data_IF_682327747708
#
_entry.id   IF_682327747708
#
_cell.length_a   1.000
_cell.length_b   1.000
_cell.length_c   1.000
_cell.angle_alpha   90.00
_cell.angle_beta   90.00
_cell.angle_gamma   90.00
#
_symmetry.space_group_name_H-M   'P 1'
#
loop_
_entity.id
_entity.type
_entity.pdbx_description
1 polymer ?
#
# COMPACT_ATOMS: atom_id res chain seq x y z
N UNK A 1 -51.90 91.71 21.49
CA UNK A 1 -52.05 92.93 21.84
C UNK A 1 -53.33 93.62 21.37
N UNK A 2 -54.11 93.76 22.67
CA UNK A 2 -55.36 94.15 22.56
C UNK A 2 -55.33 95.38 22.05
N UNK A 3 -56.34 95.81 21.22
CA UNK A 3 -56.82 97.90 21.09
C UNK A 3 -57.73 98.25 20.79
N UNK A 4 -58.17 99.30 21.65
CA UNK A 4 -59.50 99.97 21.72
C UNK A 4 -59.64 100.83 20.89
N UNK A 5 -60.78 100.95 20.35
CA UNK A 5 -61.03 102.27 19.68
C UNK A 5 -62.23 102.95 19.96
N UNK A 6 -62.71 103.81 20.36
CA UNK A 6 -63.90 104.83 20.94
C UNK A 6 -64.41 105.91 19.89
N UNK A 7 -65.66 105.94 19.54
CA UNK A 7 -66.26 106.61 18.58
C UNK A 7 -67.48 107.31 19.39
N UNK A 8 -67.69 108.87 19.70
CA UNK A 8 -68.51 109.74 19.97
C UNK A 8 -69.37 110.32 19.02
N UNK A 9 -70.35 110.30 18.59
CA UNK A 9 -71.32 110.80 17.87
C UNK A 9 -73.07 111.32 18.49
N UNK A 10 -73.17 112.99 18.32
CA UNK A 10 -74.18 113.33 19.10
C UNK A 10 -75.46 112.78 18.05
N UNK A 11 -76.37 112.68 18.21
CA UNK A 11 -77.98 112.30 17.75
C UNK A 11 -78.76 112.94 18.12
N UNK A 12 -79.51 113.25 17.42
CA UNK A 12 -80.96 113.81 17.61
C UNK A 12 -82.14 112.92 17.44
N UNK A 13 -82.62 113.19 18.74
CA UNK A 13 -83.86 112.20 19.46
C UNK A 13 -85.48 113.10 19.46
N UNK A 14 -86.39 112.79 18.44
CA UNK A 14 -87.57 113.91 18.69
C UNK A 14 -88.67 112.82 19.21
N UNK A 15 -89.13 113.48 20.10
CA UNK A 15 -90.33 113.44 21.43
C UNK A 15 -91.48 114.01 20.81
N UNK A 16 -92.43 114.09 20.74
CA UNK A 16 -94.21 114.44 20.38
C UNK A 16 -95.64 114.34 21.36
N UNK A 17 -96.04 114.89 21.93
CA UNK A 17 -97.32 114.46 22.93
C UNK A 17 -97.96 115.50 22.46
N UNK A 18 -99.40 114.87 23.48
CA UNK A 18 -101.09 116.01 23.72
C UNK A 18 -101.02 116.20 25.06
N UNK A 19 -101.17 117.59 25.05
CA UNK A 19 -101.92 117.71 26.58
C UNK A 19 -103.37 118.12 26.17
N UNK A 20 -104.02 117.71 26.88
CA UNK A 20 -105.69 117.80 27.43
C UNK A 20 -106.20 118.70 28.49
N UNK A 21 -107.19 119.87 28.23
CA UNK A 21 -107.41 121.28 28.83
C UNK A 21 -108.87 120.71 28.62
N UNK A 22 -109.71 120.81 29.66
CA UNK A 22 -111.23 120.95 29.87
C UNK A 22 -111.46 121.69 30.99
N UNK A 23 -112.90 122.55 30.61
CA UNK A 23 -113.29 123.53 31.58
C UNK A 23 -114.86 123.76 31.17
N UNK A 24 -115.08 124.60 32.23
CA UNK A 24 -116.88 125.11 32.10
C UNK A 24 -117.03 126.61 31.65
N UNK A 25 -117.88 126.70 30.36
CA UNK A 25 -118.28 128.06 30.05
C UNK A 25 -119.90 128.21 29.85
N UNK A 26 -120.56 128.78 31.13
CA UNK A 26 -122.24 129.20 31.03
C UNK A 26 -122.98 127.57 30.86
N UNK A 27 -122.78 126.93 32.30
CA UNK A 27 -123.24 125.65 32.31
C UNK A 27 -122.50 124.58 31.51
N UNK A 28 -122.00 124.72 30.29
CA UNK A 28 -121.73 123.36 29.21
C UNK A 28 -120.50 122.80 29.49
N UNK A 29 -120.05 121.83 29.31
CA UNK A 29 -118.77 121.51 29.44
C UNK A 29 -117.78 121.98 27.92
N UNK A 30 -116.52 122.41 28.11
CA UNK A 30 -115.79 122.27 26.65
C UNK A 30 -114.57 121.46 26.93
N UNK A 31 -114.23 120.71 26.32
CA UNK A 31 -112.61 120.01 26.29
C UNK A 31 -111.69 119.99 24.61
N UNK A 32 -110.82 120.19 24.69
CA UNK A 32 -109.89 120.26 23.65
C UNK A 32 -108.41 119.75 24.31
N UNK A 33 -107.55 119.47 23.00
CA UNK A 33 -106.27 119.04 23.05
C UNK A 33 -105.32 119.27 22.06
N UNK A 34 -104.06 119.91 22.55
CA UNK A 34 -103.05 120.47 21.39
C UNK A 34 -101.93 119.81 22.12
N UNK A 35 -101.40 119.06 20.30
CA UNK A 35 -100.29 118.70 20.72
C UNK A 35 -98.68 119.25 20.57
N UNK A 36 -97.88 119.06 21.66
CA UNK A 36 -96.61 119.53 21.45
C UNK A 36 -95.34 118.60 20.72
N UNK A 37 -94.43 119.07 20.57
CA UNK A 37 -93.14 118.15 19.78
C UNK A 37 -92.13 118.58 19.62
N UNK A 38 -90.58 118.21 20.14
CA UNK A 38 -89.29 118.65 20.10
C UNK A 38 -88.57 117.84 19.75
N UNK A 39 -87.20 118.06 19.53
CA UNK A 39 -86.41 116.96 18.97
C UNK A 39 -84.93 117.89 20.60
N UNK A 40 -84.74 116.47 21.26
CA UNK A 40 -83.81 116.53 22.16
C UNK A 40 -82.17 115.62 21.34
N UNK A 41 -81.19 116.03 21.95
CA UNK A 41 -79.91 115.41 21.09
C UNK A 41 -79.32 114.50 22.32
N UNK A 42 -78.78 113.52 22.07
CA UNK A 42 -77.90 112.67 23.20
C UNK A 42 -76.96 112.00 22.39
N UNK A 43 -76.05 112.03 23.16
CA UNK A 43 -74.34 111.90 23.03
C UNK A 43 -74.23 110.48 23.19
N UNK A 44 -74.12 109.22 22.06
CA UNK A 44 -73.86 107.92 22.18
C UNK A 44 -72.48 107.98 21.80
N UNK A 45 -71.87 107.13 23.16
CA UNK A 45 -70.37 106.59 22.93
C UNK A 45 -70.77 105.13 22.42
N UNK A 46 -69.73 104.54 21.74
CA UNK A 46 -69.60 103.66 21.02
C UNK A 46 -68.02 103.01 21.22
N UNK A 47 -67.82 101.74 22.19
CA UNK A 47 -66.52 102.17 22.56
C UNK A 47 -65.90 99.97 21.97
N UNK A 48 -65.17 99.80 20.54
CA UNK A 48 -64.78 98.68 20.03
C UNK A 48 -63.88 98.17 20.80
N UNK A 49 -63.82 97.39 21.64
CA UNK A 49 -62.86 96.58 21.96
C UNK A 49 -62.05 95.32 21.29
N UNK A 50 -61.68 94.78 20.51
CA UNK A 50 -60.61 93.89 20.14
C UNK A 50 -59.82 93.01 21.27
N UNK A 51 -60.18 92.19 21.54
CA UNK A 51 -59.49 91.03 22.42
C UNK A 51 -58.37 90.02 21.17
N UNK A 52 -57.53 90.41 21.37
CA UNK A 52 -56.60 89.47 20.52
C UNK A 52 -55.90 88.50 21.01
N UNK A 53 -55.90 88.70 22.31
CA UNK A 53 -55.10 87.59 23.55
C UNK A 53 -55.48 86.01 23.14
N UNK A 54 -57.01 85.89 22.89
CA UNK A 54 -56.81 84.24 22.45
C UNK A 54 -56.61 83.92 20.84
N UNK A 55 -56.10 85.02 19.69
CA UNK A 55 -55.73 84.37 18.92
C UNK A 55 -53.78 84.60 18.74
N UNK A 56 -53.14 85.22 19.93
CA UNK A 56 -52.03 85.35 20.18
C UNK A 56 -51.77 84.15 21.04
N UNK A 57 -52.60 83.65 21.85
CA UNK A 57 -52.77 82.05 22.95
C UNK A 57 -52.43 81.14 22.09
N UNK A 58 -53.13 81.44 20.82
CA UNK A 58 -53.21 79.86 19.84
C UNK A 58 -52.47 79.70 19.10
N UNK A 59 -51.77 80.92 18.62
CA UNK A 59 -50.56 80.95 17.73
C UNK A 59 -49.12 80.47 18.96
N UNK A 60 -49.07 81.18 20.06
CA UNK A 60 -47.70 80.12 21.17
C UNK A 60 -48.36 78.80 21.32
N UNK A 61 -49.43 78.20 21.35
CA UNK A 61 -50.17 76.85 21.55
C UNK A 61 -49.18 76.02 20.33
N UNK A 62 -49.59 76.65 19.16
CA UNK A 62 -49.27 75.72 18.10
C UNK A 62 -47.49 76.17 18.03
N UNK A 63 -46.90 76.70 18.42
CA UNK A 63 -45.47 76.78 18.33
C UNK A 63 -44.88 75.40 19.58
N UNK A 64 -45.90 75.97 20.52
CA UNK A 64 -44.97 75.12 21.78
C UNK A 64 -45.14 73.39 21.24
N UNK A 65 -46.75 73.55 20.34
CA UNK A 65 -46.92 71.82 20.05
C UNK A 65 -46.27 71.17 18.60
N UNK A 66 -45.25 72.04 17.70
CA UNK A 66 -44.71 71.89 17.17
C UNK A 66 -43.22 71.94 17.54
N UNK A 67 -43.07 72.59 18.33
CA UNK A 67 -41.33 72.47 19.27
C UNK A 67 -41.21 71.19 19.91
N UNK A 68 -42.39 71.00 20.61
CA UNK A 68 -42.45 69.31 20.73
C UNK A 68 -42.42 68.33 20.00
N UNK A 69 -43.44 68.42 19.11
CA UNK A 69 -43.47 67.72 18.12
C UNK A 69 -41.58 67.19 17.18
N UNK A 70 -40.99 68.44 17.08
CA UNK A 70 -39.91 68.22 16.43
C UNK A 70 -38.74 67.51 17.56
N UNK A 71 -38.92 68.08 18.83
CA UNK A 71 -38.51 67.61 19.73
C UNK A 71 -38.63 65.94 19.88
N UNK A 72 -39.55 65.48 19.74
CA UNK A 72 -40.19 63.67 19.70
C UNK A 72 -39.56 63.37 18.53
N UNK A 73 -40.00 64.06 17.40
CA UNK A 73 -39.32 63.42 15.78
C UNK A 73 -38.08 62.91 16.01
N UNK A 74 -36.91 64.29 16.41
CA UNK A 74 -35.43 64.09 16.31
C UNK A 74 -35.20 63.13 17.20
N UNK A 75 -35.71 63.03 18.94
CA UNK A 75 -35.84 61.40 20.26
C UNK A 75 -35.85 60.38 19.34
N UNK A 76 -36.80 60.53 18.05
CA UNK A 76 -37.66 59.02 17.30
C UNK A 76 -36.35 58.67 16.22
N UNK A 77 -36.00 59.91 16.15
CA UNK A 77 -34.84 59.45 14.73
C UNK A 77 -33.48 59.23 14.97
N UNK A 78 -33.23 59.43 16.48
CA UNK A 78 -31.98 59.23 17.53
C UNK A 78 -31.99 58.21 17.69
N UNK A 79 -32.84 57.46 18.38
CA UNK A 79 -32.91 56.45 18.81
C UNK A 79 -33.26 55.46 17.73
N UNK A 80 -33.70 55.27 16.70
CA UNK A 80 -33.69 54.44 15.39
C UNK A 80 -32.40 54.69 15.22
N UNK A 81 -31.68 55.03 14.80
CA UNK A 81 -30.40 55.50 14.34
C UNK A 81 -29.39 54.54 15.42
N UNK A 82 -29.54 54.97 16.73
CA UNK A 82 -29.12 53.93 17.65
C UNK A 82 -29.69 52.36 17.65
N UNK A 83 -30.86 52.26 17.24
CA UNK A 83 -31.46 50.87 17.15
C UNK A 83 -30.38 50.55 16.00
N UNK A 84 -30.51 51.09 14.83
CA UNK A 84 -29.80 50.35 13.64
C UNK A 84 -28.20 49.80 13.61
N UNK A 85 -27.93 50.93 14.51
CA UNK A 85 -26.21 50.53 14.55
C UNK A 85 -26.00 49.37 15.71
N UNK A 86 -26.70 49.83 16.65
CA UNK A 86 -26.82 47.98 17.69
C UNK A 86 -27.06 46.89 16.73
N UNK A 87 -27.97 46.79 16.33
CA UNK A 87 -28.25 45.69 15.27
C UNK A 87 -27.50 45.44 14.44
N UNK A 88 -26.71 46.20 14.24
CA UNK A 88 -26.08 46.24 12.86
C UNK A 88 -24.79 45.73 13.14
N UNK A 89 -24.39 46.05 14.95
CA UNK A 89 -22.85 45.60 15.20
C UNK A 89 -23.68 44.15 15.69
N UNK A 90 -24.75 43.83 16.29
CA UNK A 90 -25.55 42.35 16.86
C UNK A 90 -25.36 41.56 15.48
N UNK A 91 -25.56 41.69 14.52
CA UNK A 91 -25.56 40.71 13.25
C UNK A 91 -24.48 41.17 12.32
N UNK A 92 -23.50 41.42 12.31
CA UNK A 92 -22.24 41.69 12.50
C UNK A 92 -21.96 40.60 12.87
N UNK A 93 -21.57 40.77 14.60
CA UNK A 93 -20.71 40.03 15.18
C UNK A 93 -21.67 38.58 15.22
N UNK A 94 -22.72 38.05 14.92
CA UNK A 94 -23.18 36.82 15.23
C UNK A 94 -22.51 36.26 13.83
N UNK A 95 -22.80 36.99 12.71
CA UNK A 95 -22.54 36.56 11.36
C UNK A 95 -21.13 36.26 11.20
N UNK A 96 -20.26 36.67 12.03
CA UNK A 96 -18.68 36.27 11.91
C UNK A 96 -18.52 35.19 13.28
N UNK A 97 -18.92 35.62 14.01
CA UNK A 97 -18.49 34.24 15.36
C UNK A 97 -19.72 32.79 14.56
N UNK A 98 -20.84 33.31 13.73
CA UNK A 98 -21.23 32.07 13.49
C UNK A 98 -20.30 30.98 12.34
N UNK A 99 -19.72 31.70 11.32
CA UNK A 99 -18.78 31.71 10.33
C UNK A 99 -17.43 30.96 10.92
N UNK A 100 -17.20 31.57 11.62
CA UNK A 100 -15.52 31.18 12.79
C UNK A 100 -15.85 30.00 13.28
N UNK A 101 -17.57 29.95 13.94
CA UNK A 101 -17.82 28.71 14.70
C UNK A 101 -17.75 27.75 13.78
N UNK A 102 -18.49 27.40 12.40
CA UNK A 102 -18.34 26.46 11.48
C UNK A 102 -17.43 26.21 10.84
N UNK A 103 -16.39 27.07 10.90
CA UNK A 103 -14.69 26.58 10.41
C UNK A 103 -13.84 25.63 11.47
N UNK A 104 -14.37 26.29 12.38
CA UNK A 104 -13.69 25.41 13.37
C UNK A 104 -14.27 23.89 13.57
N UNK A 105 -15.59 23.82 13.47
CA UNK A 105 -16.13 22.41 13.32
C UNK A 105 -15.94 21.91 12.54
N UNK A 106 -15.90 22.49 11.02
CA UNK A 106 -15.61 22.08 10.13
C UNK A 106 -13.93 21.02 9.99
N UNK A 107 -13.36 21.56 10.38
CA UNK A 107 -11.55 21.57 10.72
C UNK A 107 -11.52 20.25 12.13
N UNK A 108 -12.28 20.97 12.81
CA UNK A 108 -12.75 19.57 13.85
C UNK A 108 -12.96 18.40 13.50
N UNK A 109 -13.55 18.11 12.86
CA UNK A 109 -14.45 16.87 11.68
C UNK A 109 -13.42 16.48 11.54
N UNK A 110 -12.74 17.44 10.29
CA UNK A 110 -11.96 16.80 9.37
C UNK A 110 -10.78 16.30 10.18
N UNK A 111 -10.41 16.31 11.68
CA UNK A 111 -9.04 16.16 12.74
C UNK A 111 -9.61 14.64 13.14
N UNK A 112 -10.86 15.10 13.51
CA UNK A 112 -11.45 13.53 14.22
C UNK A 112 -11.52 12.72 12.90
N UNK A 113 -11.90 12.68 11.82
CA UNK A 113 -12.09 11.50 10.80
C UNK A 113 -10.40 10.96 10.61
N UNK A 114 -9.36 12.22 10.24
CA UNK A 114 -7.91 11.67 10.03
C UNK A 114 -6.89 11.10 11.00
N UNK A 115 -7.71 10.90 12.30
CA UNK A 115 -7.02 10.79 13.75
C UNK A 115 -8.39 9.39 13.58
N UNK A 116 -9.62 9.16 13.63
CA UNK A 116 -9.68 7.84 13.50
C UNK A 116 -9.01 6.43 12.44
N UNK A 117 -8.84 7.69 11.30
CA UNK A 117 -7.90 6.86 9.24
C UNK A 117 -6.63 6.62 10.36
N UNK A 118 -5.95 6.93 10.90
CA UNK A 118 -4.52 6.58 11.28
C UNK A 118 -4.81 5.23 12.27
N UNK A 119 -5.81 5.90 13.15
CA UNK A 119 -5.78 4.74 14.66
C UNK A 119 -6.13 3.24 13.43
N UNK A 120 -7.25 3.02 12.68
CA UNK A 120 -7.60 1.96 12.03
C UNK A 120 -6.08 1.93 11.42
N UNK A 121 -5.12 2.40 11.00
CA UNK A 121 -4.15 1.91 10.21
C UNK A 121 -2.95 1.33 10.91
N UNK A 122 -3.03 2.26 11.85
CA UNK A 122 -2.21 1.91 12.88
C UNK A 122 -2.39 0.28 13.30
N UNK A 123 -3.82 -0.03 13.84
CA UNK A 123 -4.11 -0.78 14.10
C UNK A 123 -3.82 -2.04 13.34
N UNK A 124 -4.09 -1.87 11.92
CA UNK A 124 -3.80 -2.89 11.33
C UNK A 124 -2.16 -2.93 10.72
N UNK A 125 -1.20 -2.03 10.86
CA UNK A 125 -0.03 -2.25 10.53
C UNK A 125 0.44 -2.88 12.22
N UNK A 126 -0.11 -2.71 13.68
CA UNK A 126 0.27 -3.77 14.44
C UNK A 126 -0.06 -5.23 14.17
N UNK A 127 -1.25 -5.75 13.71
CA UNK A 127 -2.19 -6.60 13.13
C UNK A 127 -0.83 -7.68 12.24
N UNK A 128 -0.49 -6.61 11.07
CA UNK A 128 0.34 -7.49 10.22
C UNK A 128 1.60 -7.67 10.92
N UNK A 129 2.49 -6.95 11.86
CA UNK A 129 3.55 -6.92 13.04
C UNK A 129 2.89 -8.35 13.52
N UNK A 130 2.17 -8.36 14.34
CA UNK A 130 2.33 -9.98 14.72
C UNK A 130 1.99 -10.62 14.02
N UNK A 131 1.35 -10.75 12.47
CA UNK A 131 0.93 -11.84 11.45
C UNK A 131 2.48 -12.41 11.59
N UNK A 132 3.51 -10.66 10.88
CA UNK A 132 5.10 -11.72 10.68
C UNK A 132 5.52 -12.41 11.53
N UNK A 133 5.41 -11.99 13.06
CA UNK A 133 5.98 -12.85 14.25
C UNK A 133 5.83 -14.30 14.26
N UNK A 134 4.27 -14.22 14.11
CA UNK A 134 3.54 -15.91 14.02
C UNK A 134 4.02 -16.90 13.11
N UNK A 135 4.23 -16.21 11.62
CA UNK A 135 4.77 -16.67 10.74
C UNK A 135 6.16 -17.24 10.88
N UNK A 136 7.11 -16.42 11.21
CA UNK A 136 8.81 -16.33 11.89
C UNK A 136 8.51 -17.65 12.74
N UNK A 137 7.73 -17.44 13.68
CA UNK A 137 8.19 -18.36 14.58
C UNK A 137 7.02 -19.62 14.08
N UNK A 138 5.97 -20.15 13.07
CA UNK A 138 5.72 -21.23 12.46
C UNK A 138 7.11 -21.82 11.59
N UNK A 139 7.69 -20.93 10.74
CA UNK A 139 8.62 -21.02 9.84
C UNK A 139 10.06 -21.91 10.85
N UNK A 140 10.03 -20.79 11.96
CA UNK A 140 11.46 -22.19 12.67
C UNK A 140 11.07 -23.29 13.22
N UNK A 141 9.73 -23.23 13.74
CA UNK A 141 9.15 -24.70 13.81
C UNK A 141 9.35 -25.84 13.20
N UNK A 142 8.81 -25.23 11.41
CA UNK A 142 9.16 -26.35 10.35
C UNK A 142 10.80 -26.52 10.56
N UNK A 143 10.95 -25.81 10.57
CA UNK A 143 12.92 -25.93 9.92
C UNK A 143 13.27 -26.63 10.99
N UNK A 144 13.10 -26.46 12.17
CA UNK A 144 13.54 -27.69 13.21
C UNK A 144 13.03 -29.27 13.04
N UNK A 145 11.67 -28.93 12.86
CA UNK A 145 10.73 -30.66 12.22
C UNK A 145 12.15 -31.34 11.51
N UNK A 146 12.03 -30.69 9.71
CA UNK A 146 12.66 -31.12 8.96
C UNK A 146 14.01 -31.64 9.16
N UNK A 147 14.70 -30.27 9.92
CA UNK A 147 16.11 -30.80 10.22
C UNK A 147 15.90 -31.93 11.11
N UNK A 148 15.26 -31.99 12.04
CA UNK A 148 15.42 -32.93 13.26
C UNK A 148 14.95 -34.67 11.94
N UNK A 149 13.97 -34.77 11.32
CA UNK A 149 14.30 -35.63 10.17
C UNK A 149 14.94 -36.09 9.42
N UNK A 150 15.61 -35.26 9.21
CA UNK A 150 16.88 -35.73 8.31
C UNK A 150 18.06 -36.04 8.70
N UNK A 151 18.26 -34.97 10.13
CA UNK A 151 19.13 -35.77 11.10
C UNK A 151 18.99 -37.35 11.45
N UNK A 152 17.92 -37.84 11.94
CA UNK A 152 17.42 -39.19 12.27
C UNK A 152 17.50 -39.63 11.16
N UNK A 153 16.94 -39.53 9.86
CA UNK A 153 17.57 -40.51 8.68
C UNK A 153 19.18 -40.40 8.58
N UNK A 154 19.97 -39.88 8.75
CA UNK A 154 21.40 -39.94 8.50
C UNK A 154 21.97 -40.83 9.70
N UNK A 155 21.58 -40.95 10.79
CA UNK A 155 21.70 -41.58 11.96
C UNK A 155 21.07 -43.01 11.91
N UNK A 156 19.81 -43.19 11.20
CA UNK A 156 19.58 -44.84 11.03
C UNK A 156 20.46 -45.12 9.89
N UNK A 157 20.58 -44.49 9.02
CA UNK A 157 21.43 -45.12 7.77
C UNK A 157 22.92 -45.75 8.03
N UNK A 158 23.57 -44.47 9.25
CA UNK A 158 24.65 -44.57 9.87
C UNK A 158 24.85 -45.94 10.52
N UNK A 159 24.25 -46.32 11.00
CA UNK A 159 23.29 -47.32 12.06
C UNK A 159 23.29 -48.23 11.18
N UNK A 160 22.19 -48.74 10.11
CA UNK A 160 22.43 -49.70 9.23
C UNK A 160 23.45 -50.19 8.50
N UNK A 161 24.55 -48.79 7.97
CA UNK A 161 25.45 -49.09 7.48
C UNK A 161 26.54 -50.12 8.86
N UNK A 162 26.76 -49.60 9.35
CA UNK A 162 27.46 -50.03 10.68
C UNK A 162 27.18 -52.05 10.87
N UNK A 163 25.38 -52.08 10.99
CA UNK A 163 25.10 -53.31 11.11
C UNK A 163 25.42 -54.15 9.78
N UNK A 164 25.24 -53.49 8.68
CA UNK A 164 25.47 -54.23 7.43
C UNK A 164 26.78 -54.79 7.52
N UNK A 165 28.10 -54.22 7.34
CA UNK A 165 29.36 -53.93 7.60
C UNK A 165 29.45 -55.32 8.92
N UNK A 166 29.24 -55.18 9.97
CA UNK A 166 29.47 -55.76 11.15
C UNK A 166 29.18 -57.32 10.77
N UNK A 167 27.83 -57.92 10.18
CA UNK A 167 27.59 -58.63 8.98
C UNK A 167 28.07 -58.85 8.33
N UNK A 168 28.88 -58.46 7.41
CA UNK A 168 29.12 -59.16 6.41
C UNK A 168 30.81 -59.73 6.73
N UNK A 169 31.78 -58.59 7.72
CA UNK A 169 32.63 -59.26 8.61
C UNK A 169 32.44 -60.21 9.72
N UNK A 170 31.07 -60.82 9.99
CA UNK A 170 30.86 -61.80 11.02
C UNK A 170 31.39 -63.19 10.30
N UNK A 171 30.81 -63.51 9.42
CA UNK A 171 31.82 -64.88 9.13
C UNK A 171 33.12 -65.26 8.51
N UNK A 172 33.80 -64.07 8.56
CA UNK A 172 35.56 -63.92 8.78
C UNK A 172 35.69 -64.40 9.95
N UNK A 173 35.33 -63.24 10.94
CA UNK A 173 35.45 -63.86 12.40
C UNK A 173 35.23 -64.90 12.86
N UNK A 174 33.80 -66.20 12.68
CA UNK A 174 33.55 -66.81 12.89
C UNK A 174 34.18 -67.83 12.75
N UNK A 175 34.89 -67.65 11.17
CA UNK A 175 35.50 -68.97 10.70
C UNK A 175 37.17 -68.98 11.69
N UNK A 176 37.72 -67.48 11.49
CA UNK A 176 39.03 -67.56 12.00
C UNK A 176 38.97 -68.16 14.01
N UNK A 177 37.43 -67.76 13.98
CA UNK A 177 37.70 -68.10 15.97
C UNK A 177 37.45 -70.50 15.33
N UNK A 178 37.17 -70.35 14.72
CA UNK A 178 36.75 -71.96 14.34
C UNK A 178 37.92 -72.37 13.91
N UNK A 179 39.04 -71.60 13.20
CA UNK A 179 40.36 -72.63 12.85
C UNK A 179 40.97 -72.09 13.56
N UNK A 180 41.00 -71.34 14.30
CA UNK A 180 42.17 -71.06 15.81
C UNK A 180 41.94 -72.24 16.73
N UNK A 181 40.36 -72.65 16.98
CA UNK A 181 39.86 -73.64 17.96
C UNK A 181 40.31 -74.83 17.69
N UNK A 182 39.94 -75.31 16.13
CA UNK A 182 40.75 -76.42 15.52
C UNK A 182 42.37 -76.66 15.65
N UNK A 183 43.02 -75.76 15.22
CA UNK A 183 44.64 -75.66 15.12
C UNK A 183 45.13 -75.75 16.86
N UNK A 184 44.23 -75.40 17.76
CA UNK A 184 44.45 -75.44 19.20
C UNK A 184 44.30 -77.37 19.42
N UNK A 185 43.52 -78.08 19.12
CA UNK A 185 42.63 -79.24 19.12
C UNK A 185 43.89 -79.91 18.55
N UNK A 186 43.93 -80.11 17.33
CA UNK A 186 45.01 -80.58 16.45
C UNK A 186 46.42 -80.78 17.00
N UNK A 187 46.58 -79.33 17.47
CA UNK A 187 48.38 -79.40 18.18
C UNK A 187 48.49 -80.13 19.61
N UNK A 188 47.22 -79.97 20.51
CA UNK A 188 46.67 -80.66 21.71
C UNK A 188 46.77 -81.68 22.06
N UNK A 189 45.98 -82.59 21.20
CA UNK A 189 44.94 -83.75 21.34
C UNK A 189 45.11 -84.75 20.26
N UNK A 190 45.14 -84.56 18.80
CA UNK A 190 44.85 -85.67 18.40
C UNK A 190 46.00 -86.18 17.71
N UNK A 191 47.16 -85.00 17.39
CA UNK A 191 48.42 -85.55 16.87
C UNK A 191 49.10 -86.90 17.65
N UNK A 192 49.12 -87.20 18.86
CA UNK A 192 49.46 -88.23 19.26
C UNK A 192 48.77 -89.71 19.20
N UNK A 193 47.74 -89.91 19.15
CA UNK A 193 47.12 -90.98 18.41
C UNK A 193 46.91 -91.04 17.12
N UNK A 194 47.05 -89.75 16.18
CA UNK A 194 46.65 -90.13 14.89
C UNK A 194 48.04 -90.31 14.71
N UNK A 195 49.48 -89.73 14.68
CA UNK A 195 50.28 -89.77 13.87
C UNK A 195 50.93 -91.45 13.99
N UNK A 196 50.47 -92.50 14.48
CA UNK A 196 50.37 -93.30 14.96
C UNK A 196 49.68 -94.35 13.81
N UNK A 197 48.54 -93.56 13.58
CA UNK A 197 47.78 -94.26 12.51
C UNK A 197 47.50 -93.86 11.22
N UNK A 198 47.62 -92.28 11.28
CA UNK A 198 47.97 -91.62 9.91
C UNK A 198 48.72 -92.08 8.92
N UNK A 199 50.44 -92.66 9.67
CA UNK A 199 51.80 -92.63 9.14
C UNK A 199 51.58 -94.19 8.59
N UNK A 200 50.44 -95.19 8.80
CA UNK A 200 50.63 -96.21 8.59
C UNK A 200 49.43 -96.82 7.26
N UNK A 201 47.77 -95.73 7.36
CA UNK A 201 46.96 -95.72 6.49
C UNK A 201 46.29 -94.85 5.74
N UNK A 202 47.26 -93.64 6.13
CA UNK A 202 46.71 -92.06 5.41
C UNK A 202 47.31 -91.32 4.10
N UNK A 203 48.43 -92.41 3.93
CA UNK A 203 49.16 -91.91 3.11
C UNK A 203 49.08 -91.44 2.07
N UNK A 204 48.56 -92.55 0.88
CA UNK A 204 47.76 -93.08 -0.25
C UNK A 204 46.63 -92.26 -0.60
N UNK A 205 45.37 -92.26 0.99
CA UNK A 205 44.76 -91.61 0.72
C UNK A 205 44.94 -89.97 0.66
N UNK A 206 44.98 -89.35 1.07
CA UNK A 206 45.58 -88.08 1.41
C UNK A 206 46.25 -87.35 0.11
N UNK A 207 47.46 -88.27 -0.57
CA UNK A 207 48.04 -88.23 -1.74
C UNK A 207 46.40 -88.47 -2.81
N UNK A 208 45.41 -89.10 -3.05
CA UNK A 208 44.65 -89.19 -3.63
C UNK A 208 43.63 -87.89 -3.46
N UNK A 209 43.57 -87.61 -2.60
CA UNK A 209 42.30 -86.41 -1.65
C UNK A 209 43.02 -84.98 -2.42
N UNK A 210 44.24 -84.99 -2.16
CA UNK A 210 45.18 -83.54 -2.45
C UNK A 210 45.35 -83.63 -3.93
N UNK A 211 45.63 -84.18 -4.87
CA UNK A 211 45.05 -84.64 -6.19
C UNK A 211 43.85 -84.47 -6.71
N UNK A 212 42.89 -85.01 -5.99
CA UNK A 212 41.28 -84.32 -6.09
C UNK A 212 41.18 -82.80 -6.03
N UNK A 213 41.13 -82.65 -5.09
CA UNK A 213 41.34 -81.02 -4.53
C UNK A 213 42.04 -80.46 -5.65
N UNK A 214 43.35 -80.85 -6.06
CA UNK A 214 44.14 -80.14 -7.21
C UNK A 214 43.86 -79.95 -8.80
N UNK A 215 42.90 -80.86 -9.00
CA UNK A 215 42.20 -81.56 -9.88
C UNK A 215 41.04 -80.63 -10.47
N UNK A 216 40.55 -80.86 -9.25
CA UNK A 216 39.32 -79.37 -9.07
C UNK A 216 39.38 -77.98 -9.01
N UNK A 217 40.31 -77.58 -8.52
CA UNK A 217 40.87 -75.69 -8.59
C UNK A 217 41.44 -75.72 -10.13
N UNK A 218 42.29 -76.62 -10.43
CA UNK A 218 42.62 -76.75 -11.52
C UNK A 218 41.81 -76.40 -12.66
N UNK A 219 40.55 -77.46 -12.88
CA UNK A 219 39.17 -77.01 -13.17
C UNK A 219 38.71 -76.04 -13.27
N UNK A 220 37.91 -75.71 -12.34
CA UNK A 220 37.24 -74.30 -11.91
C UNK A 220 38.37 -72.98 -12.32
N UNK A 221 40.37 -73.17 -11.98
CA UNK A 221 40.72 -72.02 -12.82
C UNK A 221 40.80 -72.09 -14.05
N UNK A 222 40.74 -72.74 -15.45
CA UNK A 222 40.09 -73.30 -16.38
C UNK A 222 38.97 -72.88 -16.97
N UNK A 223 38.12 -73.32 -15.96
CA UNK A 223 36.64 -72.87 -16.24
C UNK A 223 36.94 -71.15 -16.53
N UNK A 224 37.40 -70.53 -15.43
CA UNK A 224 37.48 -69.12 -15.02
C UNK A 224 38.07 -68.20 -16.13
N UNK A 225 39.41 -68.83 -16.40
CA UNK A 225 40.02 -68.38 -17.72
C UNK A 225 39.72 -68.55 -19.29
N UNK A 226 38.56 -69.36 -19.73
CA UNK A 226 37.97 -69.68 -20.27
C UNK A 226 36.83 -68.53 -20.32
N UNK A 227 36.07 -68.24 -19.11
CA UNK A 227 35.02 -66.92 -19.71
C UNK A 227 35.91 -65.98 -19.60
N UNK A 228 36.77 -66.01 -18.76
CA UNK A 228 37.73 -64.40 -19.29
C UNK A 228 37.76 -63.99 -20.78
N UNK A 229 38.65 -65.16 -21.20
CA UNK A 229 39.18 -64.99 -22.58
C UNK A 229 37.87 -64.73 -23.32
N UNK A 230 36.87 -65.37 -23.08
CA UNK A 230 35.40 -65.28 -23.62
C UNK A 230 34.63 -63.66 -23.86
N UNK A 231 34.90 -63.26 -22.42
CA UNK A 231 34.85 -61.94 -22.48
C UNK A 231 35.30 -60.76 -23.01
N UNK A 232 37.11 -61.20 -22.91
CA UNK A 232 37.78 -60.30 -23.40
C UNK A 232 37.59 -60.01 -25.51
N UNK A 233 37.37 -61.55 -25.90
CA UNK A 233 37.01 -61.25 -27.17
C UNK A 233 35.86 -60.49 -27.66
N UNK A 234 34.73 -60.74 -26.54
CA UNK A 234 33.24 -59.97 -26.74
C UNK A 234 33.64 -58.50 -26.59
N UNK A 235 34.51 -57.61 -25.64
CA UNK A 235 35.01 -56.85 -25.63
C UNK A 235 35.57 -55.95 -26.55
N UNK A 236 36.59 -57.12 -27.39
CA UNK A 236 38.03 -56.84 -28.24
C UNK A 236 36.49 -55.95 -29.29
N UNK A 237 35.81 -57.01 -30.02
CA UNK A 237 34.29 -57.19 -30.70
C UNK A 237 33.97 -55.78 -30.53
N UNK A 238 33.08 -56.19 -29.63
CA UNK A 238 32.77 -54.47 -29.32
C UNK A 238 33.28 -53.27 -29.28
N UNK A 239 34.23 -53.41 -29.29
CA UNK A 239 35.69 -51.84 -29.52
C UNK A 239 35.77 -51.49 -30.67
N UNK A 240 35.87 -53.07 -31.52
CA UNK A 240 35.94 -52.93 -33.07
C UNK A 240 34.82 -52.14 -33.89
N UNK A 241 33.72 -52.98 -33.16
CA UNK A 241 32.53 -51.96 -33.42
C UNK A 241 32.05 -50.67 -33.61
N UNK A 242 32.15 -50.27 -32.36
CA UNK A 242 32.35 -49.00 -31.64
C UNK A 242 33.22 -47.80 -32.15
N UNK A 243 34.35 -48.73 -32.45
CA UNK A 243 35.52 -47.15 -33.15
C UNK A 243 35.10 -47.23 -34.59
N UNK A 244 34.64 -46.14 -34.59
CA UNK A 244 34.35 -45.98 -36.18
C UNK A 244 36.03 -45.43 -36.56
N UNK A 245 36.79 -46.48 -37.31
CA UNK A 245 37.82 -46.23 -37.60
C UNK A 245 37.76 -45.11 -38.84
N UNK A 246 37.26 -44.03 -38.55
CA UNK A 246 37.61 -42.60 -39.75
C UNK A 246 38.79 -42.19 -39.62
N UNK A 247 39.65 -42.45 -39.85
CA UNK A 247 41.17 -41.43 -40.74
C UNK A 247 40.64 -41.20 -41.70
N UNK A 248 39.70 -39.79 -41.00
CA UNK A 248 39.44 -38.46 -42.08
C UNK A 248 40.27 -37.36 -41.06
N UNK A 249 41.17 -36.75 -42.05
CA UNK A 249 41.17 -35.05 -41.73
C UNK A 249 40.18 -34.27 -41.51
N UNK A 250 39.84 -34.78 -40.60
CA UNK A 250 37.93 -33.31 -40.21
C UNK A 250 38.72 -32.76 -39.46
N UNK A 251 38.00 -31.12 -39.89
CA UNK A 251 38.12 -30.09 -38.91
C UNK A 251 37.64 -29.63 -37.86
N UNK A 252 38.09 -30.54 -36.62
CA UNK A 252 37.78 -29.78 -35.39
C UNK A 252 37.68 -28.63 -35.32
N UNK A 253 36.15 -28.73 -34.63
CA UNK A 253 35.81 -27.05 -33.91
C UNK A 253 35.61 -27.45 -32.27
N UNK A 254 36.32 -26.83 -31.56
CA UNK A 254 36.62 -26.97 -30.43
C UNK A 254 35.71 -25.57 -29.48
N UNK A 255 35.14 -25.43 -28.70
CA UNK A 255 34.38 -24.06 -27.99
C UNK A 255 35.29 -23.82 -27.63
N UNK A 256 35.79 -22.14 -27.44
CA UNK A 256 36.01 -21.36 -26.56
C UNK A 256 35.11 -20.07 -25.69
N UNK A 257 35.37 -20.06 -24.73
CA UNK A 257 34.54 -18.80 -23.93
C UNK A 257 35.45 -17.56 -23.81
N UNK A 258 34.66 -16.55 -24.45
CA UNK A 258 35.50 -15.10 -24.58
C UNK A 258 34.42 -14.28 -23.70
N UNK A 259 34.86 -13.77 -22.44
CA UNK A 259 34.60 -12.29 -21.32
C UNK A 259 34.99 -11.59 -21.71
N UNK A 260 34.33 -10.70 -21.80
CA UNK A 260 34.22 -8.98 -21.32
C UNK A 260 33.71 -8.39 -20.84
N UNK A 261 34.66 -7.90 -19.10
CA UNK A 261 34.24 -7.36 -17.98
C UNK A 261 34.50 -5.55 -17.91
N UNK A 262 33.91 -4.66 -17.91
CA UNK A 262 33.98 -3.20 -17.08
C UNK A 262 34.13 -3.68 -16.00
N UNK A 263 35.54 -3.19 -15.52
CA UNK A 263 35.72 -2.98 -14.02
C UNK A 263 35.35 -1.56 -13.42
N UNK A 264 35.35 -1.50 -12.31
CA UNK A 264 35.25 -0.27 -11.73
C UNK A 264 36.08 0.90 -11.91
N UNK A 265 37.07 0.91 -12.67
CA UNK A 265 37.83 2.36 -13.09
C UNK A 265 37.45 2.37 -14.42
N UNK A 266 36.21 1.78 -15.12
CA UNK A 266 35.52 1.68 -17.09
C UNK A 266 36.63 1.44 -17.96
N UNK A 267 37.61 0.60 -17.16
CA UNK A 267 38.59 -0.70 -18.26
C UNK A 267 38.55 -1.87 -18.71
N UNK A 268 38.29 -2.33 -19.76
CA UNK A 268 37.50 -3.24 -20.42
C UNK A 268 38.58 -4.49 -20.02
N UNK A 269 38.41 -5.47 -19.00
CA UNK A 269 39.51 -6.66 -19.03
C UNK A 269 38.49 -7.87 -19.72
N UNK A 270 39.44 -8.48 -20.38
CA UNK A 270 39.34 -9.51 -21.39
C UNK A 270 40.07 -10.48 -21.23
N UNK A 271 39.06 -11.96 -20.58
CA UNK A 271 39.70 -13.39 -20.42
C UNK A 271 38.87 -14.20 -21.65
N UNK A 272 39.81 -15.14 -22.05
CA UNK A 272 39.85 -16.30 -22.77
C UNK A 272 39.79 -17.46 -21.97
N UNK A 273 38.95 -18.51 -21.99
CA UNK A 273 39.16 -19.78 -21.11
C UNK A 273 38.71 -20.92 -22.55
N UNK A 274 40.15 -21.55 -22.60
CA UNK A 274 40.21 -22.60 -23.98
C UNK A 274 39.94 -24.15 -22.70
N UNK A 275 39.63 -25.51 -23.13
CA UNK A 275 39.82 -26.55 -22.31
C UNK A 275 40.97 -27.08 -22.41
N UNK A 276 41.08 -27.35 -21.17
CA UNK A 276 42.83 -27.86 -20.76
C UNK A 276 43.30 -29.09 -21.83
N UNK A 277 42.72 -29.63 -22.34
CA UNK A 277 42.98 -30.92 -23.10
C UNK A 277 43.62 -30.26 -24.51
N UNK A 278 43.80 -29.08 -25.13
CA UNK A 278 43.84 -28.27 -26.31
C UNK A 278 45.40 -27.72 -26.08
N UNK A 279 45.95 -27.54 -26.91
CA UNK A 279 47.11 -26.81 -27.52
C UNK A 279 46.81 -25.47 -26.92
N UNK A 280 47.56 -24.71 -25.64
CA UNK A 280 46.79 -23.67 -25.80
C UNK A 280 47.45 -22.70 -26.73
N UNK A 281 46.36 -21.84 -27.47
CA UNK A 281 47.21 -21.19 -28.47
C UNK A 281 46.95 -19.76 -27.83
N UNK A 282 48.01 -18.79 -28.52
CA UNK A 282 48.28 -17.02 -28.03
C UNK A 282 47.39 -16.68 -27.41
N UNK A 283 46.70 -16.48 -26.52
CA UNK A 283 45.55 -15.97 -26.22
C UNK A 283 45.00 -14.43 -27.11
N UNK A 284 46.03 -13.67 -27.14
CA UNK A 284 45.97 -12.28 -28.15
C UNK A 284 45.78 -12.09 -29.20
N UNK A 285 46.22 -12.87 -30.14
CA UNK A 285 45.82 -13.48 -31.41
C UNK A 285 44.45 -13.84 -31.34
N UNK A 286 43.84 -14.67 -30.47
CA UNK A 286 42.63 -15.01 -30.69
C UNK A 286 41.54 -13.59 -30.41
N UNK A 287 41.98 -13.19 -29.37
CA UNK A 287 41.04 -11.69 -28.69
C UNK A 287 41.05 -10.28 -30.22
N UNK A 288 41.91 -10.64 -30.72
CA UNK A 288 41.81 -9.54 -31.99
C UNK A 288 41.13 -10.05 -33.13
N UNK A 289 41.69 -11.21 -33.65
CA UNK A 289 40.69 -12.01 -34.61
C UNK A 289 39.02 -12.10 -34.14
N UNK A 290 38.67 -12.39 -32.82
CA UNK A 290 37.25 -12.36 -32.38
C UNK A 290 36.83 -10.89 -32.57
N UNK A 291 37.75 -9.60 -32.57
CA UNK A 291 37.18 -8.38 -32.82
C UNK A 291 37.24 -8.08 -34.12
N UNK A 292 38.16 -8.68 -35.02
CA UNK A 292 37.78 -8.25 -36.62
C UNK A 292 36.67 -9.05 -37.37
N UNK A 293 35.86 -9.92 -36.74
CA UNK A 293 35.15 -10.75 -37.35
C UNK A 293 33.67 -10.13 -36.99
N UNK A 294 32.37 -9.28 -38.02
CA UNK A 294 30.74 -9.13 -37.93
C UNK A 294 30.35 -10.17 -37.52
N UNK A 295 30.01 -9.74 -35.75
CA UNK A 295 28.61 -10.66 -35.33
C UNK A 295 27.73 -10.41 -36.17
N UNK A 296 26.79 -10.94 -36.96
CA UNK A 296 25.66 -10.94 -37.83
C UNK A 296 24.31 -12.07 -36.64
N UNK A 297 22.71 -11.73 -36.96
CA UNK A 297 22.23 -12.06 -36.16
C UNK A 297 21.56 -13.43 -36.81
N UNK A 298 21.73 -14.59 -35.68
CA UNK A 298 21.61 -16.18 -35.67
C UNK A 298 20.26 -16.06 -37.08
N UNK A 299 20.74 -17.29 -38.10
CA UNK A 299 19.69 -17.71 -38.92
C UNK A 299 18.09 -17.79 -38.20
N UNK A 300 17.51 -17.44 -38.80
CA UNK A 300 15.80 -18.02 -38.01
C UNK A 300 15.88 -19.46 -38.01
N UNK A 301 16.12 -19.98 -38.80
CA UNK A 301 16.19 -21.63 -38.71
C UNK A 301 16.79 -22.81 -37.46
N UNK A 302 18.09 -21.89 -37.42
CA UNK A 302 19.17 -22.32 -36.25
C UNK A 302 18.65 -21.66 -34.94
N UNK A 303 18.22 -21.15 -35.28
CA UNK A 303 17.18 -20.22 -33.29
C UNK A 303 16.16 -20.80 -33.07
N UNK A 304 15.29 -21.62 -34.00
CA UNK A 304 14.45 -22.17 -33.97
C UNK A 304 14.81 -24.03 -33.46
N UNK A 305 15.79 -24.24 -34.03
CA UNK A 305 16.30 -25.45 -33.49
C UNK A 305 17.54 -25.78 -32.01
N UNK A 306 17.71 -24.41 -32.14
CA UNK A 306 18.65 -24.28 -30.56
C UNK A 306 17.40 -24.18 -29.50
N UNK A 307 15.99 -23.55 -29.97
CA UNK A 307 14.89 -23.09 -29.05
C UNK A 307 14.50 -24.40 -28.68
N UNK A 308 14.19 -25.49 -29.68
CA UNK A 308 13.30 -26.81 -29.49
C UNK A 308 13.92 -27.42 -28.62
N UNK A 309 15.38 -27.29 -28.94
CA UNK A 309 16.48 -28.60 -28.04
C UNK A 309 16.32 -28.37 -26.59
N UNK A 310 16.85 -26.48 -26.44
CA UNK A 310 17.02 -26.23 -25.00
C UNK A 310 15.84 -26.35 -24.40
N UNK A 311 14.57 -26.26 -24.82
CA UNK A 311 13.20 -26.38 -24.30
C UNK A 311 12.61 -27.68 -24.13
N UNK A 312 13.83 -28.61 -24.79
CA UNK A 312 13.29 -29.97 -24.55
C UNK A 312 14.27 -30.39 -23.06
N UNK A 313 15.69 -30.03 -23.25
CA UNK A 313 16.30 -29.93 -21.67
C UNK A 313 15.79 -29.62 -20.79
N UNK A 314 15.45 -28.49 -20.72
CA UNK A 314 14.83 -27.86 -19.48
C UNK A 314 13.91 -28.70 -19.26
N UNK A 315 12.87 -29.03 -20.38
CA UNK A 315 11.28 -29.91 -19.94
C UNK A 315 11.95 -30.89 -19.02
N UNK A 316 13.15 -31.45 -19.64
CA UNK A 316 13.42 -33.21 -19.19
C UNK A 316 14.10 -32.90 -17.51
N UNK A 317 14.76 -31.91 -17.68
CA UNK A 317 15.51 -31.93 -16.41
C UNK A 317 14.80 -31.43 -15.34
N UNK A 318 13.72 -30.29 -15.43
CA UNK A 318 12.56 -29.95 -14.59
C UNK A 318 11.30 -30.29 -14.55
N UNK A 319 11.29 -31.48 -14.48
CA UNK A 319 9.30 -32.12 -14.12
C UNK A 319 8.50 -31.47 -13.52
N UNK A 320 7.57 -30.86 -13.73
CA UNK A 320 6.34 -30.56 -13.24
C UNK A 320 5.93 -31.05 -12.19
N UNK A 321 6.10 -30.31 -10.97
CA UNK A 321 5.59 -31.29 -9.61
C UNK A 321 5.96 -29.70 -8.57
N UNK A 322 6.79 -28.86 -8.88
CA UNK A 322 6.59 -27.75 -7.62
C UNK A 322 6.76 -26.35 -8.11
N UNK A 323 6.08 -25.45 -7.17
CA UNK A 323 5.92 -23.93 -7.50
C UNK A 323 7.12 -23.00 -7.08
N UNK A 324 8.39 -23.81 -6.70
CA UNK A 324 9.78 -23.24 -7.12
C UNK A 324 10.09 -23.65 -8.50
N UNK A 325 10.34 -25.15 -8.47
CA UNK A 325 10.26 -25.26 -10.01
C UNK A 325 10.25 -25.21 -11.32
N UNK A 326 9.29 -24.36 -11.28
CA UNK A 326 8.22 -23.91 -12.48
C UNK A 326 8.40 -22.33 -12.70
N UNK A 327 8.93 -21.75 -10.84
CA UNK A 327 9.39 -20.39 -11.34
C UNK A 327 11.07 -20.55 -11.56
N UNK A 328 11.85 -21.37 -11.45
CA UNK A 328 13.34 -21.38 -11.94
C UNK A 328 13.08 -22.13 -13.70
N UNK A 329 12.19 -22.33 -14.15
CA UNK A 329 12.25 -23.14 -15.09
C UNK A 329 11.51 -21.64 -16.08
N UNK A 330 10.79 -21.18 -15.60
CA UNK A 330 10.58 -19.23 -16.22
C UNK A 330 11.53 -18.80 -16.31
N UNK A 331 12.29 -18.46 -14.74
CA UNK A 331 13.44 -17.39 -15.34
C UNK A 331 14.67 -18.08 -16.53
N UNK A 332 15.27 -19.18 -15.89
CA UNK A 332 16.26 -19.89 -17.38
C UNK A 332 15.05 -19.25 -18.39
N UNK A 333 13.86 -20.06 -18.88
CA UNK A 333 13.93 -19.51 -20.54
C UNK A 333 13.93 -17.61 -20.33
N UNK A 334 13.32 -17.29 -19.70
CA UNK A 334 13.55 -15.23 -19.76
C UNK A 334 14.88 -14.83 -19.94
N UNK A 335 15.86 -15.70 -18.92
CA UNK A 335 17.75 -15.52 -19.88
C UNK A 335 17.71 -15.64 -20.76
N UNK A 336 17.14 -16.51 -21.47
CA UNK A 336 17.69 -16.99 -23.02
C UNK A 336 17.06 -16.18 -23.94
N UNK A 337 18.07 -15.32 -24.21
CA UNK A 337 17.06 -13.85 -25.29
C UNK A 337 18.19 -14.60 -26.94
N UNK A 338 17.52 -15.26 -27.43
CA UNK A 338 17.62 -15.47 -28.95
C UNK A 338 17.84 -14.33 -29.57
N UNK A 339 17.66 -12.91 -29.30
CA UNK A 339 17.96 -11.62 -29.78
C UNK A 339 19.41 -11.41 -29.71
N UNK A 340 19.83 -11.74 -28.54
CA UNK A 340 21.18 -11.56 -28.49
C UNK A 340 22.25 -12.42 -28.68
N UNK A 341 21.80 -13.48 -29.47
CA UNK A 341 23.05 -14.56 -30.09
C UNK A 341 23.19 -14.22 -31.37
N UNK A 342 24.38 -13.91 -31.32
CA UNK A 342 25.08 -13.45 -32.68
C UNK A 342 25.84 -14.53 -33.17
N UNK A 343 25.86 -14.52 -34.47
CA UNK A 343 27.15 -15.95 -35.61
C UNK A 343 27.44 -15.08 -36.22
N UNK A 344 28.54 -15.78 -36.84
CA UNK A 344 29.66 -15.34 -38.02
C UNK A 344 28.98 -16.18 -39.12
#
# INVERSE_FOLDING_TARGET
MSYRRSFNKRIAVPYSGRVSYSGTVDGKPYSGSVPYSGTAYEDVQVNIDVETTPFDNSVAHCNNSVNVLTGAVVATETAQIVSIDSNAKKVGSTIVEGFFKTIRFEISQQIAELSSRLDSHLAHLHSMAKRCVEKQTQMQGDYQRISSRYLKIFEDLDNELSNRIYELDKPAFVFKNQSDKHAGRTLTGDLASTVAVFGAESGDLQVRLSASIAKKRAFDTIGKANTFLVKQKRLNDTINQTVLNESVAAVQYSPVCFIETQNEKSQIDKNLYQADFLPKMQANEMISDFQAKTWGNLPKDNAEKIGRYFNAEVSNRYSTGDTHTNRVRENIVKMLNFSSIKSV
#
